data_IF_229799853354
#
_entry.id   IF_229799853354
#
_cell.length_a   1.000
_cell.length_b   1.000
_cell.length_c   1.000
_cell.angle_alpha   90.00
_cell.angle_beta   90.00
_cell.angle_gamma   90.00
#
_symmetry.space_group_name_H-M   'P 1'
#
loop_
_entity.id
_entity.type
_entity.pdbx_description
1 polymer ?
#
# COMPACT_ATOMS: atom_id res chain seq x y z
N UNK A 1 18.03 -8.49 20.37
CA UNK A 1 17.14 -8.59 18.57
C UNK A 1 16.36 -7.32 18.83
N UNK A 2 16.56 -6.27 17.93
CA UNK A 2 15.64 -4.73 17.48
C UNK A 2 14.28 -5.62 16.88
N UNK A 3 13.17 -5.56 17.35
CA UNK A 3 12.03 -5.67 17.27
C UNK A 3 11.67 -5.10 16.19
N UNK A 4 11.08 -6.28 15.47
CA UNK A 4 10.33 -5.71 13.65
C UNK A 4 10.31 -3.97 14.09
N UNK A 5 9.10 -3.83 14.81
CA UNK A 5 8.61 -2.46 15.10
C UNK A 5 9.77 -0.95 14.93
N UNK A 6 10.51 -1.14 15.34
CA UNK A 6 11.70 -0.56 16.00
C UNK A 6 12.55 -0.22 14.59
N UNK A 7 12.31 -1.20 13.57
CA UNK A 7 13.28 -1.19 12.06
C UNK A 7 12.75 -0.38 11.21
N UNK A 8 11.14 -0.61 11.26
CA UNK A 8 10.28 0.00 10.35
C UNK A 8 9.60 1.21 10.58
N UNK A 9 9.38 1.37 11.93
CA UNK A 9 8.68 2.56 12.67
C UNK A 9 9.44 3.69 12.81
N UNK A 10 8.47 4.82 12.92
CA UNK A 10 9.03 6.41 13.18
C UNK A 10 9.69 7.58 11.79
N UNK A 11 10.28 8.26 12.00
CA UNK A 11 11.06 8.77 11.32
C UNK A 11 12.54 9.12 11.22
N UNK A 12 13.18 10.09 10.32
CA UNK A 12 14.63 10.12 10.50
C UNK A 12 14.83 10.97 9.34
N UNK A 13 15.96 11.79 9.30
CA UNK A 13 16.68 12.54 8.72
C UNK A 13 16.68 12.35 7.32
N UNK A 14 16.64 13.35 6.13
CA UNK A 14 16.50 12.60 4.64
C UNK A 14 17.92 11.87 4.52
N UNK A 15 18.23 10.99 4.21
CA UNK A 15 19.72 10.93 3.43
C UNK A 15 19.60 11.42 2.25
N UNK A 16 21.00 11.50 1.97
CA UNK A 16 21.48 12.59 0.94
C UNK A 16 21.60 11.78 -0.12
N UNK A 17 21.27 11.02 -0.48
CA UNK A 17 21.00 10.18 -1.62
C UNK A 17 19.38 10.68 -1.99
N UNK A 18 18.68 10.52 -1.06
CA UNK A 18 17.17 10.49 -1.44
C UNK A 18 16.89 12.16 -0.68
N UNK A 19 17.44 12.87 -0.82
CA UNK A 19 17.35 14.40 -0.63
C UNK A 19 17.01 15.57 -2.23
N UNK A 20 16.27 16.02 -1.86
CA UNK A 20 15.86 16.95 -2.93
C UNK A 20 16.12 18.69 -2.67
N UNK A 21 15.75 19.24 -3.71
CA UNK A 21 15.23 21.17 -2.89
C UNK A 21 14.17 21.30 -2.53
N UNK A 22 14.15 21.24 -1.07
CA UNK A 22 13.36 21.67 -0.35
C UNK A 22 12.41 23.23 0.15
N UNK A 23 13.18 24.70 -0.99
CA UNK A 23 12.91 25.45 -1.36
C UNK A 23 11.66 24.94 -2.58
N UNK A 24 12.06 24.32 -3.54
CA UNK A 24 11.61 23.90 -4.62
C UNK A 24 10.39 23.51 -4.07
N UNK A 25 10.17 22.15 -3.19
CA UNK A 25 8.91 21.59 -2.97
C UNK A 25 7.94 22.90 -2.37
N UNK A 26 8.43 23.38 -1.22
CA UNK A 26 7.49 24.78 -0.46
C UNK A 26 7.15 25.38 -1.31
N UNK A 27 7.33 26.48 -2.87
CA UNK A 27 7.20 27.10 -3.72
C UNK A 27 6.44 26.30 -4.46
N UNK A 28 6.64 24.98 -4.91
CA UNK A 28 5.10 24.55 -5.19
C UNK A 28 4.05 23.97 -4.11
N UNK A 29 4.33 23.12 -3.66
CA UNK A 29 2.94 23.53 -2.33
C UNK A 29 2.70 24.58 -2.29
N UNK A 30 2.74 25.73 -2.19
CA UNK A 30 2.04 27.00 -1.87
C UNK A 30 1.24 27.33 -3.10
N UNK A 31 1.81 26.90 -4.54
CA UNK A 31 0.97 27.20 -5.76
C UNK A 31 -0.29 26.04 -6.07
N UNK A 32 -0.20 24.95 -5.07
CA UNK A 32 -0.77 24.02 -5.71
C UNK A 32 -1.52 23.36 -4.71
N UNK A 33 -1.48 23.80 -3.29
CA UNK A 33 -2.03 23.23 -1.97
C UNK A 33 -2.80 24.49 -1.29
N UNK A 34 -4.07 24.69 -1.06
CA UNK A 34 -4.86 25.87 -0.98
C UNK A 34 -4.72 26.05 0.39
N UNK A 35 -4.32 25.33 1.72
CA UNK A 35 -4.24 25.59 3.13
C UNK A 35 -2.65 25.57 3.25
N UNK A 36 -1.73 25.58 2.18
CA UNK A 36 -0.54 24.93 2.75
C UNK A 36 0.13 26.86 3.19
N UNK A 37 1.14 26.39 4.22
CA UNK A 37 1.46 27.62 5.21
C UNK A 37 2.96 27.23 5.70
N UNK A 38 4.19 27.41 4.95
CA UNK A 38 5.14 27.65 5.04
C UNK A 38 5.73 28.10 6.39
N UNK A 39 7.44 27.81 6.98
CA UNK A 39 8.17 26.79 5.96
C UNK A 39 7.59 25.28 6.48
N UNK A 40 8.50 24.61 5.40
CA UNK A 40 8.27 22.77 6.12
C UNK A 40 9.53 22.43 6.53
N UNK A 41 8.89 21.10 7.37
CA UNK A 41 10.46 20.43 7.78
C UNK A 41 10.15 19.36 7.05
N UNK A 42 11.34 18.39 6.45
CA UNK A 42 10.87 17.35 5.83
C UNK A 42 11.74 16.03 6.43
N UNK A 43 11.06 15.44 6.37
CA UNK A 43 11.63 13.93 7.25
C UNK A 43 11.52 12.55 6.47
N UNK A 44 12.23 11.60 6.19
CA UNK A 44 11.91 10.60 5.60
C UNK A 44 11.22 9.74 6.75
N UNK A 45 9.68 8.69 6.60
CA UNK A 45 9.33 7.66 7.09
C UNK A 45 10.93 6.28 6.96
N UNK A 46 11.34 5.87 7.87
CA UNK A 46 11.95 4.40 7.53
C UNK A 46 11.04 3.43 7.22
N UNK A 47 9.61 3.14 6.93
CA UNK A 47 9.20 2.05 6.49
C UNK A 47 8.90 3.04 4.77
N UNK A 48 8.09 1.81 3.94
CA UNK A 48 7.56 2.37 2.66
C UNK A 48 8.95 1.89 1.46
N UNK A 49 9.72 0.92 1.49
CA UNK A 49 10.80 0.49 0.50
C UNK A 49 10.95 0.53 -1.13
N UNK A 50 9.45 0.62 -1.14
CA UNK A 50 9.05 0.61 -2.87
C UNK A 50 8.73 2.36 -3.39
N UNK A 51 8.45 3.16 -2.52
CA UNK A 51 8.45 4.82 -2.82
C UNK A 51 8.94 5.02 -1.86
N UNK A 52 9.86 6.06 -1.81
CA UNK A 52 10.29 7.00 -0.90
C UNK A 52 9.08 8.15 -0.17
N UNK A 53 9.12 7.81 1.16
CA UNK A 53 8.18 8.59 1.33
C UNK A 53 8.48 9.50 2.69
N UNK A 54 7.88 11.00 3.13
CA UNK A 54 8.46 11.90 3.77
C UNK A 54 7.21 12.50 4.18
N UNK A 55 7.53 12.90 5.44
CA UNK A 55 6.72 13.79 6.42
C UNK A 55 7.15 14.92 6.29
N UNK A 56 5.81 15.71 5.92
CA UNK A 56 6.40 17.24 5.71
C UNK A 56 5.27 17.49 7.05
N UNK A 57 6.17 18.68 7.48
CA UNK A 57 5.37 19.32 8.96
C UNK A 57 5.63 20.85 8.72
N UNK A 58 4.24 21.64 8.61
CA UNK A 58 4.54 22.88 8.86
C UNK A 58 3.93 23.73 10.26
N UNK A 59 3.75 24.99 10.43
CA UNK A 59 3.16 25.11 11.83
C UNK A 59 1.86 24.76 12.27
N UNK A 60 0.97 24.17 10.64
CA UNK A 60 -0.75 24.58 11.14
C UNK A 60 -1.18 22.99 10.48
N UNK A 61 -0.32 22.25 9.50
CA UNK A 61 -0.55 21.32 8.84
C UNK A 61 0.63 19.65 8.93
N UNK A 62 0.54 18.42 9.21
CA UNK A 62 1.29 17.71 8.78
C UNK A 62 0.87 16.86 7.17
N UNK A 63 1.71 16.88 6.10
CA UNK A 63 1.56 16.45 5.42
C UNK A 63 2.22 14.98 5.02
N UNK A 64 1.78 13.85 4.23
CA UNK A 64 2.95 12.92 3.33
C UNK A 64 3.34 13.20 2.21
N UNK A 65 4.60 13.39 1.52
CA UNK A 65 4.91 13.00 -0.20
C UNK A 65 5.25 11.47 0.07
N UNK A 66 4.76 11.11 -0.82
CA UNK A 66 5.08 9.95 -1.45
C UNK A 66 5.96 10.30 -2.76
N UNK A 67 7.18 9.79 -3.39
CA UNK A 67 7.18 10.01 -4.85
C UNK A 67 8.31 8.71 -5.77
N UNK A 68 8.28 8.85 -6.99
CA UNK A 68 8.92 7.44 -7.13
C UNK A 68 10.64 7.36 -6.58
N UNK A 69 11.32 5.90 -7.02
CA UNK A 69 12.61 6.70 -6.54
C UNK A 69 13.57 7.06 -7.78
N UNK A 70 14.71 7.77 -7.29
CA UNK A 70 15.22 8.65 -8.41
C UNK A 70 16.31 7.42 -9.31
N UNK A 71 16.36 7.78 -10.28
CA UNK A 71 17.29 6.93 -10.91
C UNK A 71 16.04 6.21 -12.36
N UNK A 72 16.56 5.17 -13.14
CA UNK A 72 15.84 4.49 -13.96
C UNK A 72 15.22 3.25 -13.36
N UNK A 73 14.30 3.18 -13.61
CA UNK A 73 13.21 2.54 -13.30
C UNK A 73 12.51 1.40 -14.19
N UNK A 74 12.43 0.49 -13.77
CA UNK A 74 11.31 -0.25 -14.61
C UNK A 74 9.95 0.35 -15.74
N UNK A 75 9.62 0.07 -16.72
CA UNK A 75 8.43 0.67 -17.11
C UNK A 75 7.28 -0.18 -16.22
N UNK A 76 6.22 0.73 -15.85
CA UNK A 76 4.85 0.64 -14.92
C UNK A 76 5.35 -0.05 -13.41
N UNK A 77 6.78 0.57 -12.72
CA UNK A 77 7.17 0.36 -11.57
C UNK A 77 6.69 1.75 -11.10
N UNK A 78 6.47 1.43 -9.86
CA UNK A 78 6.57 2.57 -9.17
C UNK A 78 5.61 3.89 -9.51
N UNK A 79 4.40 3.58 -10.06
CA UNK A 79 3.41 4.27 -10.51
C UNK A 79 2.48 4.81 -9.59
N UNK A 80 2.79 6.51 -8.91
CA UNK A 80 2.62 6.91 -7.85
C UNK A 80 1.51 7.90 -8.36
N UNK A 81 1.48 8.31 -9.73
CA UNK A 81 0.01 8.74 -10.30
C UNK A 81 -1.39 7.72 -10.33
N UNK A 82 -1.48 6.29 -10.12
CA UNK A 82 -2.05 5.45 -10.40
C UNK A 82 -2.55 5.29 -8.65
N UNK A 83 -1.77 5.10 -8.05
CA UNK A 83 -1.80 5.67 -6.72
C UNK A 83 -2.92 6.49 -6.09
N UNK A 84 -2.30 7.73 -6.61
CA UNK A 84 -2.92 9.07 -6.48
C UNK A 84 -4.67 9.17 -6.71
N UNK A 85 -4.70 8.31 -8.06
CA UNK A 85 -5.88 8.74 -8.50
C UNK A 85 -6.84 7.24 -7.96
N UNK A 86 -6.33 6.19 -7.92
CA UNK A 86 -7.27 5.53 -6.84
C UNK A 86 -8.07 6.07 -4.97
N UNK A 87 -6.44 6.52 -4.95
CA UNK A 87 -6.98 6.94 -3.51
C UNK A 87 -7.56 8.31 -3.37
N UNK A 88 -7.68 9.42 -4.59
CA UNK A 88 -8.41 10.18 -4.81
C UNK A 88 -10.15 9.75 -4.48
N UNK A 89 -10.26 8.91 -5.59
CA UNK A 89 -11.73 8.49 -5.98
C UNK A 89 -12.31 7.82 -5.02
N UNK A 90 -11.45 7.04 -4.38
CA UNK A 90 -11.87 6.42 -3.52
C UNK A 90 -11.80 7.31 -1.74
N UNK A 91 -10.91 7.94 -2.04
CA UNK A 91 -11.94 9.55 -0.62
C UNK A 91 -12.87 10.02 -0.99
N UNK A 92 -13.50 10.35 -2.30
CA UNK A 92 -14.36 11.09 -2.60
C UNK A 92 -15.82 10.43 -2.16
N UNK A 93 -15.43 8.85 -2.16
CA UNK A 93 -16.45 8.02 -2.00
C UNK A 93 -16.96 7.60 -0.52
N UNK A 94 -15.84 8.49 0.19
CA UNK A 94 -15.70 7.90 1.97
C UNK A 94 -15.15 6.52 2.39
N UNK A 95 -14.76 5.76 1.43
CA UNK A 95 -13.78 4.96 1.75
C UNK A 95 -12.46 5.70 2.53
N UNK A 96 -11.98 4.91 3.99
CA UNK A 96 -10.86 5.09 4.30
C UNK A 96 -9.75 5.28 3.53
N UNK A 97 -8.79 6.18 3.11
CA UNK A 97 -7.45 6.34 2.48
C UNK A 97 -7.37 7.73 3.16
N UNK A 98 -5.97 8.50 3.03
CA UNK A 98 -6.10 9.61 3.32
C UNK A 98 -6.25 10.67 1.88
N UNK A 99 -6.61 12.15 2.33
CA UNK A 99 -7.28 12.72 1.59
C UNK A 99 -5.87 13.39 0.88
N UNK A 100 -6.06 13.31 -0.77
CA UNK A 100 -4.79 14.11 -1.61
C UNK A 100 -5.41 14.94 -1.86
N UNK A 101 -4.49 15.33 -1.97
CA UNK A 101 -4.29 16.98 -1.89
C UNK A 101 -3.78 17.77 -3.62
N UNK A 102 -2.66 17.10 -4.07
CA UNK A 102 -2.12 17.47 -5.73
C UNK A 102 -1.06 16.41 -5.79
N UNK A 103 -0.89 15.92 -6.99
CA UNK A 103 0.03 15.32 -8.14
C UNK A 103 0.74 15.96 -8.60
N UNK A 104 1.86 15.73 -8.88
CA UNK A 104 3.45 16.77 -9.35
C UNK A 104 3.74 15.52 -10.38
N UNK A 105 4.06 15.86 -12.00
CA UNK A 105 4.59 15.40 -12.62
C UNK A 105 5.56 15.66 -13.15
N UNK A 106 6.15 17.04 -12.88
CA UNK A 106 7.06 18.46 -12.92
C UNK A 106 8.38 17.58 -12.43
N UNK A 107 9.60 16.83 -12.88
CA UNK A 107 10.19 16.48 -12.68
C UNK A 107 11.35 17.34 -11.94
N UNK A 108 11.31 18.66 -12.51
CA UNK A 108 11.86 20.00 -12.40
C UNK A 108 12.02 20.29 -10.94
N UNK A 109 10.66 20.16 -10.39
CA UNK A 109 10.29 20.58 -8.60
C UNK A 109 11.37 19.81 -7.85
N UNK A 110 11.50 18.18 -7.70
CA UNK A 110 12.39 17.43 -6.95
C UNK A 110 12.86 16.33 -7.72
N UNK A 111 13.23 16.33 -8.79
CA UNK A 111 13.70 14.99 -9.69
C UNK A 111 12.95 13.86 -10.26
N UNK A 112 11.51 13.90 -9.54
CA UNK A 112 10.52 13.05 -9.84
C UNK A 112 9.17 12.96 -9.66
N UNK A 113 8.51 12.37 -10.24
CA UNK A 113 6.71 12.84 -9.95
C UNK A 113 6.73 12.83 -8.69
N UNK A 114 5.68 12.86 -8.17
CA UNK A 114 5.12 12.70 -6.74
C UNK A 114 3.78 13.06 -5.92
N UNK A 115 2.97 12.88 -5.36
CA UNK A 115 1.97 13.30 -4.55
C UNK A 115 1.79 13.60 -3.28
N UNK A 116 1.31 14.40 -2.68
CA UNK A 116 0.79 15.16 -1.83
C UNK A 116 -0.57 14.13 -0.66
N UNK A 117 -0.19 13.99 0.21
CA UNK A 117 -1.45 13.74 1.05
C UNK A 117 -1.66 13.89 2.13
N UNK A 118 -2.75 14.16 3.28
CA UNK A 118 -2.99 14.02 4.64
C UNK A 118 -1.88 13.48 5.44
N UNK A 119 -1.33 13.51 6.65
CA UNK A 119 -0.64 12.77 7.59
C UNK A 119 -1.81 12.26 8.51
N UNK A 120 -1.83 11.07 8.71
CA UNK A 120 -3.01 10.36 9.46
C UNK A 120 -2.57 10.05 10.83
N UNK A 121 -2.43 10.48 11.47
CA UNK A 121 -1.84 10.16 13.22
C UNK A 121 -2.75 8.34 13.72
N UNK A 122 -2.10 7.70 13.71
CA UNK A 122 -2.39 6.56 14.29
C UNK A 122 -1.64 4.78 14.55
N UNK A 123 -2.20 3.94 14.97
CA UNK A 123 -1.37 3.10 14.97
C UNK A 123 -1.19 2.14 14.09
N UNK A 124 -0.12 1.77 13.60
CA UNK A 124 0.34 0.45 11.83
C UNK A 124 1.60 -0.80 13.00
N UNK A 125 0.77 -1.71 12.86
CA UNK A 125 1.17 -2.87 13.68
C UNK A 125 1.69 -3.77 12.50
N UNK A 126 3.36 -3.48 12.34
CA UNK A 126 4.37 -4.04 11.92
C UNK A 126 4.41 -5.86 11.75
N UNK A 127 3.90 -6.43 13.40
CA UNK A 127 3.78 -7.34 13.25
C UNK A 127 1.85 -7.74 13.55
N UNK A 128 1.93 -8.69 12.31
CA UNK A 128 0.50 -9.08 12.76
C UNK A 128 0.00 -10.39 13.66
N UNK A 129 0.78 -10.51 14.46
CA UNK A 129 0.28 -11.54 15.99
C UNK A 129 -0.30 -10.41 16.38
N UNK A 130 0.48 -9.00 16.57
CA UNK A 130 0.25 -7.75 17.97
C UNK A 130 0.29 -8.10 18.88
N UNK A 131 1.81 -9.08 18.94
CA UNK A 131 1.58 -9.61 20.75
C UNK A 131 1.49 -8.69 21.69
N UNK A 132 1.61 -7.13 21.79
CA UNK A 132 1.44 -6.16 23.07
C UNK A 132 -0.30 -5.87 22.91
N UNK A 133 -1.11 -6.41 22.17
CA UNK A 133 -2.44 -5.90 22.32
C UNK A 133 -3.14 -7.34 22.67
N UNK A 134 -4.44 -6.78 23.88
CA UNK A 134 -4.77 -8.13 23.95
C UNK A 134 -5.91 -8.87 23.02
N UNK A 135 -6.10 -9.87 23.54
CA UNK A 135 -6.90 -10.94 22.15
C UNK A 135 -8.01 -10.68 21.92
N UNK A 136 -9.06 -9.72 22.58
CA UNK A 136 -10.08 -9.31 22.44
C UNK A 136 -10.06 -8.34 21.61
N UNK A 137 -9.19 -7.16 21.75
CA UNK A 137 -8.90 -6.14 21.00
C UNK A 137 -8.77 -6.46 19.49
N UNK A 138 -7.05 -7.37 19.52
CA UNK A 138 -6.73 -8.34 18.12
C UNK A 138 -8.12 -8.35 17.50
N UNK A 139 -8.95 -9.28 17.65
CA UNK A 139 -9.79 -9.62 17.12
C UNK A 139 -10.76 -8.72 16.48
N UNK A 140 -10.99 -7.52 17.33
CA UNK A 140 -11.66 -5.98 17.11
C UNK A 140 -11.18 -5.76 16.00
N UNK A 141 -9.88 -5.78 15.96
CA UNK A 141 -8.46 -4.98 14.80
C UNK A 141 -8.99 -6.04 13.63
N UNK A 142 -8.74 -6.99 13.90
CA UNK A 142 -9.12 -7.67 12.48
C UNK A 142 -10.13 -7.43 11.98
N UNK A 143 -11.17 -7.49 12.51
CA UNK A 143 -12.85 -7.40 12.21
C UNK A 143 -13.01 -6.33 11.38
N UNK A 144 -12.72 -5.21 12.20
CA UNK A 144 -12.18 -3.96 11.28
C UNK A 144 -11.51 -3.79 10.29
N UNK A 145 -10.60 -4.71 9.86
CA UNK A 145 -9.47 -4.66 8.64
C UNK A 145 -10.41 -5.28 7.58
N UNK A 146 -11.23 -6.68 7.77
CA UNK A 146 -12.31 -7.97 6.98
C UNK A 146 -13.28 -6.65 6.36
N UNK A 147 -13.91 -5.61 7.52
CA UNK A 147 -14.95 -4.58 7.14
C UNK A 147 -14.16 -3.81 5.79
N UNK A 148 -13.38 -3.53 6.07
CA UNK A 148 -12.93 -2.40 4.62
C UNK A 148 -12.25 -2.92 4.18
N UNK A 149 -12.23 -4.42 3.87
CA UNK A 149 -12.02 -5.27 2.95
C UNK A 149 -12.79 -5.65 1.88
N UNK A 150 -13.99 -6.01 2.66
CA UNK A 150 -15.30 -6.55 2.18
C UNK A 150 -16.25 -5.10 1.35
N UNK A 151 -16.23 -3.71 2.28
CA UNK A 151 -16.60 -2.35 1.63
C UNK A 151 -16.09 -2.03 0.24
N UNK A 152 -14.49 -2.17 0.64
CA UNK A 152 -13.59 -1.82 -0.92
C UNK A 152 -14.38 -2.80 -2.14
N UNK A 153 -14.21 -4.13 -1.80
CA UNK A 153 -14.54 -5.24 -2.69
C UNK A 153 -16.20 -4.79 -3.46
N UNK A 154 -17.48 -4.01 -2.67
CA UNK A 154 -18.20 -3.91 -2.51
C UNK A 154 -18.45 -2.33 -2.94
N UNK A 155 -17.71 -1.86 -3.28
CA UNK A 155 -17.68 -0.60 -4.25
C UNK A 155 -18.23 -0.41 -6.09
N UNK A 156 -18.68 0.10 -6.43
CA UNK A 156 -19.33 -0.12 -7.46
C UNK A 156 -18.04 1.25 -8.29
N UNK A 157 -17.03 0.63 -8.77
CA UNK A 157 -15.54 1.43 -9.27
C UNK A 157 -16.26 2.18 -10.79
N UNK A 158 -17.79 1.74 -10.99
CA UNK A 158 -17.96 2.41 -12.49
C UNK A 158 -18.58 3.95 -12.06
N UNK A 159 -19.24 4.22 -10.87
CA UNK A 159 -19.55 5.17 -9.98
C UNK A 159 -18.35 6.21 -9.66
N UNK A 160 -17.33 5.66 -9.42
CA UNK A 160 -16.16 6.17 -8.84
C UNK A 160 -15.44 6.59 -10.21
N UNK A 161 -15.99 6.39 -11.39
CA UNK A 161 -14.74 6.84 -12.60
C UNK A 161 -13.42 6.04 -13.06
N UNK A 162 -13.57 4.29 -12.32
CA UNK A 162 -12.33 3.71 -12.12
C UNK A 162 -12.47 2.72 -13.17
N UNK A 163 -13.28 2.65 -14.14
CA UNK A 163 -14.23 1.39 -15.32
C UNK A 163 -12.59 1.35 -16.12
N UNK A 164 -11.60 2.38 -16.44
CA UNK A 164 -10.38 2.14 -17.20
C UNK A 164 -9.22 2.07 -16.04
N UNK A 165 -9.25 2.11 -14.66
CA UNK A 165 -8.03 1.99 -13.97
C UNK A 165 -7.21 0.23 -13.81
N UNK A 166 -8.46 -0.65 -14.45
CA UNK A 166 -7.71 -2.19 -14.57
C UNK A 166 -8.55 -2.96 -16.03
N UNK A 167 -8.30 -3.98 -15.95
CA UNK A 167 -8.94 -4.94 -17.34
C UNK A 167 -9.48 -5.76 -16.72
N UNK A 168 -11.03 -5.69 -16.64
CA UNK A 168 -12.08 -6.56 -15.80
C UNK A 168 -12.15 -7.92 -16.71
N UNK A 169 -12.19 -8.67 -16.29
CA UNK A 169 -12.21 -10.60 -16.38
C UNK A 169 -11.19 -11.18 -16.40
N UNK A 170 -10.58 -12.00 -16.71
CA UNK A 170 -9.50 -13.28 -16.89
C UNK A 170 -8.39 -12.90 -15.70
N UNK A 171 -8.81 -12.29 -14.49
CA UNK A 171 -7.80 -11.74 -13.47
C UNK A 171 -6.69 -12.62 -13.13
N UNK A 172 -7.19 -13.91 -13.34
CA UNK A 172 -6.21 -14.96 -12.26
C UNK A 172 -5.35 -15.40 -13.64
N UNK A 173 -5.82 -15.62 -14.43
CA UNK A 173 -4.77 -16.10 -15.93
C UNK A 173 -3.82 -15.08 -16.27
N UNK A 174 -4.16 -13.74 -16.30
CA UNK A 174 -3.09 -12.78 -16.21
C UNK A 174 -1.97 -12.77 -15.07
N UNK A 175 -2.97 -12.66 -13.82
CA UNK A 175 -1.69 -12.68 -12.74
C UNK A 175 -1.22 -13.98 -12.76
N UNK A 176 -0.90 -15.19 -13.07
CA UNK A 176 -0.42 -16.21 -13.01
C UNK A 176 0.04 -15.89 -14.22
N UNK A 177 -0.14 -15.57 -15.76
CA UNK A 177 1.03 -15.65 -16.67
C UNK A 177 2.03 -14.60 -16.39
N UNK A 178 1.64 -13.31 -15.82
CA UNK A 178 2.53 -12.27 -15.56
C UNK A 178 3.86 -12.65 -14.71
N UNK A 179 3.39 -13.49 -13.44
CA UNK A 179 3.63 -13.83 -12.08
C UNK A 179 4.87 -15.25 -12.64
N UNK A 180 4.32 -15.76 -13.20
CA UNK A 180 4.99 -16.76 -13.93
C UNK A 180 6.40 -16.47 -14.98
N UNK A 181 6.14 -15.54 -15.55
CA UNK A 181 7.40 -14.96 -16.88
C UNK A 181 7.84 -14.40 -16.11
N UNK A 182 7.60 -13.46 -14.90
CA UNK A 182 8.48 -12.42 -14.00
C UNK A 182 9.76 -13.75 -13.12
N UNK A 183 9.25 -14.52 -12.69
CA UNK A 183 9.73 -16.21 -11.79
C UNK A 183 10.55 -16.26 -12.88
N UNK A 184 10.66 -16.53 -13.85
CA UNK A 184 11.10 -17.41 -14.96
C UNK A 184 12.65 -16.11 -15.31
N UNK A 185 12.51 -14.94 -15.75
CA UNK A 185 12.99 -14.18 -16.00
C UNK A 185 14.41 -13.49 -14.98
N UNK A 186 13.72 -13.86 -13.91
CA UNK A 186 14.47 -13.85 -12.55
C UNK A 186 15.25 -15.04 -11.69
N UNK A 187 14.83 -16.14 -12.24
CA UNK A 187 15.18 -17.53 -11.46
C UNK A 187 16.72 -17.38 -11.41
N UNK A 188 17.53 -17.53 -10.23
CA UNK A 188 18.90 -18.11 -10.10
C UNK A 188 19.32 -19.29 -10.05
N UNK A 189 17.94 -20.62 -9.21
CA UNK A 189 18.33 -21.58 -9.51
C UNK A 189 17.45 -22.56 -9.43
N UNK A 190 17.05 -23.54 -10.59
CA UNK A 190 15.87 -24.62 -10.42
C UNK A 190 15.37 -25.16 -8.54
N UNK A 191 13.91 -24.51 -8.43
CA UNK A 191 12.87 -24.73 -7.68
C UNK A 191 12.01 -25.38 -8.36
N UNK A 192 12.02 -26.70 -7.99
CA UNK A 192 10.87 -27.93 -8.36
C UNK A 192 9.22 -27.91 -8.38
N UNK A 193 9.64 -27.11 -7.20
CA UNK A 193 8.01 -26.59 -6.46
C UNK A 193 7.43 -25.93 -7.24
N UNK A 194 7.97 -24.54 -7.47
CA UNK A 194 8.09 -23.34 -7.90
C UNK A 194 7.67 -23.69 -9.88
N UNK A 195 8.29 -24.78 -10.24
CA UNK A 195 7.56 -25.51 -11.80
C UNK A 195 6.48 -25.99 -11.55
N UNK A 196 6.01 -26.83 -10.53
CA UNK A 196 5.19 -27.58 -10.45
C UNK A 196 4.13 -26.71 -10.27
N UNK A 197 3.82 -25.89 -9.12
CA UNK A 197 3.11 -24.50 -8.92
C UNK A 197 2.82 -23.75 -11.04
N UNK A 198 3.73 -23.86 -11.21
CA UNK A 198 3.34 -22.65 -12.64
C UNK A 198 2.70 -23.68 -13.69
N UNK A 199 3.44 -25.27 -13.64
CA UNK A 199 2.25 -26.08 -14.90
C UNK A 199 0.89 -26.38 -13.77
N UNK A 200 0.12 -26.09 -12.74
CA UNK A 200 -0.49 -26.58 -12.13
C UNK A 200 -1.69 -25.56 -12.32
N UNK A 201 -1.40 -24.49 -11.58
CA UNK A 201 -1.85 -23.38 -11.78
C UNK A 201 -2.89 -22.91 -13.02
N UNK A 202 -2.62 -22.56 -14.25
CA UNK A 202 -3.72 -22.60 -15.42
C UNK A 202 -4.85 -23.75 -15.26
N UNK A 203 -4.60 -24.77 -14.89
CA UNK A 203 -5.73 -25.93 -14.66
C UNK A 203 -6.91 -25.60 -13.71
N UNK A 204 -6.57 -25.04 -12.86
CA UNK A 204 -6.61 -24.91 -11.34
C UNK A 204 -7.46 -23.23 -10.84
N UNK A 205 -7.64 -22.42 -12.00
CA UNK A 205 -7.95 -21.00 -12.04
C UNK A 205 -9.67 -21.32 -11.91
N UNK A 206 -10.22 -20.89 -11.13
CA UNK A 206 -11.56 -20.75 -10.54
C UNK A 206 -12.50 -19.93 -11.46
N UNK A 207 -13.44 -20.01 -11.57
CA UNK A 207 -14.32 -18.83 -12.75
C UNK A 207 -14.20 -17.43 -11.87
N UNK A 208 -14.40 -16.96 -12.20
CA UNK A 208 -14.42 -15.27 -11.96
C UNK A 208 -15.89 -14.79 -12.30
N UNK A 209 -16.52 -14.72 -10.93
CA UNK A 209 -17.95 -14.71 -10.56
C UNK A 209 -18.22 -12.66 -10.66
N UNK A 210 -17.37 -12.14 -10.67
CA UNK A 210 -17.54 -11.12 -10.16
C UNK A 210 -16.02 -10.05 -10.95
N UNK A 211 -15.95 -8.87 -11.27
CA UNK A 211 -14.83 -7.43 -11.04
C UNK A 211 -14.93 -6.38 -9.87
N UNK A 212 -14.22 -6.62 -9.30
CA UNK A 212 -14.36 -5.29 -8.61
C UNK A 212 -12.78 -4.49 -7.89
N UNK A 213 -12.20 -3.48 -7.24
CA UNK A 213 -11.28 -2.85 -6.84
C UNK A 213 -10.56 -3.63 -5.93
N UNK A 214 -9.27 -4.32 -6.53
CA UNK A 214 -8.63 -5.13 -5.40
C UNK A 214 -7.03 -4.24 -4.91
N UNK A 215 -7.19 -4.53 -3.93
CA UNK A 215 -5.53 -3.53 -3.22
C UNK A 215 -4.75 -4.35 -3.84
N UNK A 216 -4.66 -5.71 -4.14
CA UNK A 216 -3.04 -6.48 -4.55
C UNK A 216 -2.00 -6.79 -3.16
N UNK A 217 -2.33 -5.76 -2.12
CA UNK A 217 -1.42 -5.97 -1.01
C UNK A 217 -2.19 -6.12 0.46
N UNK A 218 -3.52 -6.04 0.89
CA UNK A 218 -4.34 -5.67 2.11
C UNK A 218 -3.49 -6.48 3.02
N UNK A 219 -2.94 -6.42 3.85
CA UNK A 219 -2.44 -6.44 5.09
C UNK A 219 -2.34 -5.72 5.88
N UNK A 220 -2.01 -6.26 7.01
CA UNK A 220 -2.28 -5.25 8.53
C UNK A 220 -1.40 -4.25 8.70
N UNK A 221 -0.42 -4.44 8.35
CA UNK A 221 1.23 -3.14 8.31
C UNK A 221 0.58 -2.06 6.96
N UNK A 222 -0.28 -2.46 6.33
CA UNK A 222 -0.58 -1.44 5.29
C UNK A 222 -1.73 -0.73 5.61
N UNK A 223 -2.29 -0.42 7.09
CA UNK A 223 -3.55 -0.63 7.75
C UNK A 223 -3.48 0.78 8.80
N UNK A 224 -4.16 1.78 9.13
CA UNK A 224 -4.01 2.64 9.69
C UNK A 224 -5.02 2.49 10.89
N UNK A 225 -4.80 2.20 12.09
CA UNK A 225 -6.02 2.29 13.27
C UNK A 225 -6.27 3.58 13.97
N UNK A 226 -7.53 3.67 14.57
CA UNK A 226 -7.44 4.43 15.61
C UNK A 226 -6.07 4.70 16.67
N UNK A 227 -5.84 5.72 17.47
CA UNK A 227 -4.95 5.65 18.30
C UNK A 227 -5.36 4.40 19.76
N UNK A 228 -7.24 4.60 19.76
CA UNK A 228 -7.92 3.61 21.14
C UNK A 228 -8.70 3.08 20.56
N UNK A 229 -9.44 3.03 19.53
CA UNK A 229 -9.98 2.23 18.68
C UNK A 229 -10.58 1.28 17.54
N UNK A 230 -10.76 -0.16 18.34
CA UNK A 230 -10.62 -0.65 16.51
C UNK A 230 -11.33 -0.41 15.51
N UNK A 231 -10.90 0.82 15.07
CA UNK A 231 -11.24 1.32 13.82
C UNK A 231 -10.27 1.67 12.76
N UNK A 232 -10.70 1.23 11.73
CA UNK A 232 -9.47 1.77 10.35
C UNK A 232 -9.85 3.08 10.12
N UNK A 233 -8.54 4.06 10.42
CA UNK A 233 -8.35 5.52 9.56
C UNK A 233 -8.36 5.55 8.26
N UNK A 234 -6.90 4.95 7.38
CA UNK A 234 -6.62 4.70 6.38
C UNK A 234 -6.27 3.30 5.89
N UNK A 235 -6.46 2.92 5.03
CA UNK A 235 -5.83 1.90 4.18
C UNK A 235 -4.36 2.16 2.84
N UNK A 236 -3.28 2.00 2.86
CA UNK A 236 -2.52 2.19 2.52
C UNK A 236 -1.85 1.49 1.68
N UNK A 237 -0.82 2.11 0.63
CA UNK A 237 -0.35 1.01 0.10
C UNK A 237 -1.11 0.77 -1.08
N UNK A 238 -0.94 1.03 -2.53
CA UNK A 238 -2.20 0.55 -3.53
C UNK A 238 -1.55 0.60 -4.96
N UNK A 239 -0.36 0.30 -4.59
CA UNK A 239 0.77 0.28 -6.22
C UNK A 239 0.03 -0.66 -7.09
N UNK A 240 -0.23 -1.98 -6.00
CA UNK A 240 -0.87 -2.81 -6.92
C UNK A 240 -1.91 -2.98 -7.02
N UNK A 241 -2.26 -1.88 -6.97
CA UNK A 241 -4.16 -2.24 -6.85
C UNK A 241 -4.33 -1.96 -8.30
N UNK A 242 -5.60 -2.74 -8.75
CA UNK A 242 -6.53 -2.71 -10.18
C UNK A 242 -7.77 -3.31 -10.07
N UNK A 243 -8.56 -3.35 -11.15
CA UNK A 243 -9.82 -4.10 -11.14
C UNK A 243 -9.40 -5.66 -11.40
N UNK A 244 -10.02 -6.18 -10.61
CA UNK A 244 -9.65 -7.96 -10.80
C UNK A 244 -10.80 -8.91 -10.13
N UNK A 245 -10.47 -10.05 -9.80
CA UNK A 245 -11.46 -10.69 -8.83
C UNK A 245 -11.08 -10.21 -7.37
N UNK A 246 -11.77 -10.07 -6.18
CA UNK A 246 -11.97 -10.39 -4.90
C UNK A 246 -11.15 -10.86 -3.86
N UNK A 247 -11.38 -12.32 -4.70
CA UNK A 247 -10.64 -13.46 -4.24
C UNK A 247 -9.18 -13.30 -3.90
N UNK A 248 -9.15 -12.56 -5.06
CA UNK A 248 -7.17 -12.51 -4.60
C UNK A 248 -7.05 -11.84 -3.39
N UNK A 249 -7.36 -10.48 -2.93
CA UNK A 249 -7.09 -10.15 -1.75
C UNK A 249 -7.53 -10.63 -0.59
N UNK A 250 -8.47 -11.44 -0.41
CA UNK A 250 -9.23 -12.17 0.38
C UNK A 250 -8.00 -13.53 0.94
N UNK A 251 -7.98 -14.16 0.19
CA UNK A 251 -7.35 -15.31 -0.48
C UNK A 251 -5.47 -14.71 0.24
N UNK A 252 -4.66 -13.81 -0.59
CA UNK A 252 -3.62 -13.28 -0.02
C UNK A 252 -3.95 -12.64 1.72
N UNK A 253 -4.84 -11.95 2.25
CA UNK A 253 -5.16 -11.56 3.63
C UNK A 253 -5.01 -12.68 4.22
N UNK A 254 -5.73 -14.16 4.19
CA UNK A 254 -5.98 -15.28 4.28
C UNK A 254 -4.28 -15.97 4.62
N UNK A 255 -4.34 -15.57 3.70
CA UNK A 255 -2.46 -16.32 3.69
C UNK A 255 -1.67 -16.83 4.86
N UNK A 256 -1.30 -15.61 5.56
CA UNK A 256 -0.66 -15.39 6.70
C UNK A 256 -1.17 -16.84 7.84
N UNK A 257 -2.08 -16.88 7.49
CA UNK A 257 -2.51 -18.36 8.33
C UNK A 257 -2.41 -19.51 8.09
N UNK A 258 -1.63 -19.83 6.72
CA UNK A 258 -1.22 -20.95 6.34
C UNK A 258 0.74 -20.99 5.98
N UNK A 259 1.06 -19.54 6.56
CA UNK A 259 2.29 -19.01 6.40
C UNK A 259 3.19 -19.64 7.78
N UNK A 260 4.23 -20.62 7.92
CA UNK A 260 4.98 -20.71 8.91
C UNK A 260 5.40 -19.20 9.54
N UNK A 261 5.66 -19.58 10.63
CA UNK A 261 6.22 -18.02 11.63
C UNK A 261 7.46 -17.85 11.42
N UNK A 262 7.85 -17.07 11.49
CA UNK A 262 8.98 -16.23 11.18
C UNK A 262 8.91 -16.18 9.73
N UNK A 263 8.21 -16.15 8.58
CA UNK A 263 8.14 -15.67 7.68
C UNK A 263 7.24 -14.64 7.11
N UNK A 264 7.80 -13.53 7.56
CA UNK A 264 6.97 -12.27 7.52
C UNK A 264 5.38 -12.36 8.17
N UNK A 265 5.30 -12.68 9.16
CA UNK A 265 4.05 -13.07 9.88
C UNK A 265 3.26 -14.06 9.55
N UNK A 266 4.26 -15.31 9.34
CA UNK A 266 2.78 -16.55 9.14
C UNK A 266 2.13 -16.96 10.66
N UNK A 267 1.60 -17.53 10.85
CA UNK A 267 0.96 -18.18 12.04
C UNK A 267 0.74 -19.56 11.88
N UNK A 268 0.91 -20.01 11.24
CA UNK A 268 0.56 -21.37 11.21
C UNK A 268 1.80 -22.42 11.97
N UNK A 269 0.80 -23.25 13.12
CA UNK A 269 1.18 -23.80 14.28
C UNK A 269 1.51 -23.11 15.14
N UNK A 270 1.08 -21.58 15.07
CA UNK A 270 0.92 -21.04 16.66
C UNK A 270 -0.47 -21.50 17.28
N UNK A 271 0.04 -21.71 18.59
CA UNK A 271 -0.76 -21.73 19.71
C UNK A 271 -1.77 -20.27 19.98
N UNK A 272 -2.55 -20.13 19.33
CA UNK A 272 -3.05 -19.44 19.65
C UNK A 272 -4.17 -18.95 20.80
N UNK A 273 -3.22 -18.55 21.64
CA UNK A 273 -3.89 -18.62 23.22
C UNK A 273 -4.65 -17.37 23.64
#
# INVERSE_FOLDING_TARGET
>A
MLTIDKTFSGIQKVPKALSFDENSLSDWMELNIKSFEGPIIVNQFRGGQSNPTYKIETKSHTYVLRRKPPGKLLPSAHAVDREFKIMSALHSFGYPVPRMHSYCEDQSVIGTSFYIMDYIDGRIFWDPLMPEIPLKERYALYKAANRELANLHNINFKQIKLENYGKPGNYFSRQISRWSSQYKSSETRTIKEMDNLISWLPSSIPEQERTSIVHGDFRIDNIIFHPSEPRVLAVLDWELSTLGDPLSDFTYHLMQWKTPPGVRGGFDSLKLR
#
